data_IF_729181281826
#
_entry.id   IF_729181281826
#
_cell.length_a   1.000
_cell.length_b   1.000
_cell.length_c   1.000
_cell.angle_alpha   90.00
_cell.angle_beta   90.00
_cell.angle_gamma   90.00
#
_symmetry.space_group_name_H-M   'P 1'
#
loop_
_entity.id
_entity.type
_entity.pdbx_description
1 polymer ?
#
# COMPACT_ATOMS: atom_id res chain seq x y z
N UNK A 1 10.80 -6.35 -5.38
CA UNK A 1 9.69 -5.92 -6.58
C UNK A 1 10.54 -5.42 -7.82
N UNK A 2 9.86 -5.84 -9.00
CA UNK A 2 10.10 -5.96 -10.26
C UNK A 2 9.64 -4.15 -10.56
N UNK A 3 10.68 -4.27 -11.71
CA UNK A 3 9.98 -2.55 -12.18
C UNK A 3 8.63 -2.92 -12.93
N UNK A 4 8.16 -3.87 -13.75
CA UNK A 4 6.79 -4.06 -14.64
C UNK A 4 5.89 -3.99 -13.21
N UNK A 5 5.69 -4.98 -11.98
CA UNK A 5 5.44 -4.65 -10.95
C UNK A 5 4.73 -2.88 -10.66
N UNK A 6 5.54 -2.18 -10.25
CA UNK A 6 5.83 -0.82 -10.44
C UNK A 6 5.26 -0.16 -10.96
N UNK A 7 5.25 -0.52 -12.22
CA UNK A 7 4.36 0.08 -13.59
C UNK A 7 2.73 -0.54 -13.55
N UNK A 8 2.87 -1.75 -13.09
CA UNK A 8 1.11 -1.94 -13.17
C UNK A 8 0.67 -1.19 -12.17
N UNK A 9 1.31 -0.98 -10.63
CA UNK A 9 0.71 -0.41 -9.98
C UNK A 9 -0.06 1.03 -10.34
N UNK A 10 1.37 1.72 -10.93
CA UNK A 10 1.38 3.40 -11.43
C UNK A 10 0.21 3.16 -12.83
N UNK A 11 -0.17 2.35 -13.15
CA UNK A 11 -1.16 2.16 -14.18
C UNK A 11 -2.31 0.89 -14.53
N UNK A 12 -2.93 0.89 -13.55
CA UNK A 12 -4.46 0.03 -13.46
C UNK A 12 -5.01 -0.56 -14.31
N UNK A 13 -5.03 0.38 -15.02
CA UNK A 13 -6.07 0.91 -16.42
C UNK A 13 -5.37 -0.16 -17.54
N UNK A 14 -3.81 -0.40 -17.46
CA UNK A 14 -3.17 -1.47 -18.50
C UNK A 14 -2.63 -2.55 -18.29
N UNK A 15 -3.46 -3.82 -19.03
CA UNK A 15 -2.44 -4.74 -18.60
C UNK A 15 -0.86 -5.06 -19.03
N UNK A 16 -0.39 -5.87 -18.29
CA UNK A 16 1.13 -6.09 -18.12
C UNK A 16 1.18 -7.36 -18.44
N UNK A 17 2.62 -7.88 -19.30
CA UNK A 17 2.82 -9.27 -19.61
C UNK A 17 4.27 -9.22 -19.79
N UNK A 18 4.86 -10.18 -19.02
CA UNK A 18 6.16 -10.22 -18.85
C UNK A 18 6.70 -11.18 -19.41
N UNK A 19 7.68 -11.43 -20.73
CA UNK A 19 8.25 -13.13 -20.71
C UNK A 19 9.98 -12.68 -20.57
N UNK A 20 10.45 -14.03 -20.52
CA UNK A 20 11.83 -14.44 -20.42
C UNK A 20 11.97 -15.48 -20.04
N UNK A 21 13.27 -15.64 -21.48
CA UNK A 21 13.48 -16.85 -22.55
C UNK A 21 12.37 -17.76 -23.20
N UNK A 22 11.44 -17.03 -23.91
CA UNK A 22 10.48 -17.33 -24.24
C UNK A 22 9.08 -17.98 -23.33
N UNK A 23 9.39 -18.05 -22.19
CA UNK A 23 8.11 -18.36 -21.34
C UNK A 23 7.25 -16.95 -20.16
N UNK A 24 6.36 -17.53 -20.49
CA UNK A 24 5.92 -16.12 -19.64
C UNK A 24 5.85 -15.92 -18.56
N UNK A 25 6.67 -15.25 -17.69
CA UNK A 25 6.46 -15.38 -16.28
C UNK A 25 5.88 -14.34 -15.07
N UNK A 26 5.34 -13.36 -15.86
CA UNK A 26 4.39 -12.50 -15.58
C UNK A 26 3.03 -12.05 -16.36
N UNK A 27 1.81 -12.48 -15.87
CA UNK A 27 0.60 -11.61 -16.36
C UNK A 27 -0.01 -10.92 -15.44
N UNK A 28 -0.26 -9.66 -15.67
CA UNK A 28 -1.44 -8.91 -15.02
C UNK A 28 -2.17 -8.68 -15.79
N UNK A 29 -3.66 -9.14 -15.65
CA UNK A 29 -4.81 -8.15 -17.23
C UNK A 29 -4.83 -6.53 -16.31
N UNK A 30 -5.53 -6.04 -17.51
CA UNK A 30 -6.45 -4.87 -17.08
C UNK A 30 -7.07 -4.96 -15.37
N UNK A 31 -6.75 -3.82 -14.76
CA UNK A 31 -7.81 -3.95 -13.38
C UNK A 31 -8.41 -2.80 -12.78
N UNK A 32 -9.67 -2.85 -12.63
CA UNK A 32 -10.80 -1.96 -12.05
C UNK A 32 -10.32 -0.85 -11.68
N UNK A 33 -9.52 -1.03 -10.70
CA UNK A 33 -8.54 -0.34 -9.76
C UNK A 33 -7.35 -0.14 -9.25
N UNK A 34 -6.56 0.37 -8.39
CA UNK A 34 -5.90 -0.02 -8.12
C UNK A 34 -5.70 -1.12 -6.43
N UNK A 35 -6.98 -0.92 -6.01
CA UNK A 35 -7.08 -2.24 -5.13
C UNK A 35 -7.14 -3.71 -5.74
N UNK A 36 -7.97 -3.54 -7.02
CA UNK A 36 -7.74 -4.69 -7.82
C UNK A 36 -5.93 -5.12 -8.55
N UNK A 37 -5.54 -4.15 -8.72
CA UNK A 37 -3.99 -4.33 -9.04
C UNK A 37 -3.58 -4.09 -7.94
N UNK A 38 -3.59 -4.30 -7.03
CA UNK A 38 -2.60 -4.49 -5.71
C UNK A 38 -3.34 -6.03 -5.11
N UNK A 39 -3.74 -6.46 -5.17
CA UNK A 39 -4.50 -8.17 -5.24
C UNK A 39 -4.10 -8.73 -6.02
N UNK A 40 -3.86 -8.27 -7.39
CA UNK A 40 -3.04 -9.25 -8.43
C UNK A 40 -2.06 -9.40 -8.18
N UNK A 41 -0.95 -8.17 -7.66
CA UNK A 41 0.59 -7.94 -7.56
C UNK A 41 1.03 -8.62 -6.19
N UNK A 42 0.38 -8.22 -5.03
CA UNK A 42 0.25 -8.91 -3.32
C UNK A 42 -0.51 -9.47 -3.12
N UNK A 43 -1.51 -10.35 -3.45
CA UNK A 43 -2.24 -10.74 -3.19
C UNK A 43 -3.70 -9.96 -2.76
N UNK A 44 -4.64 -11.73 -2.85
CA UNK A 44 -6.20 -10.24 -2.02
C UNK A 44 -6.08 -10.30 -0.89
N UNK A 45 -5.35 -11.00 0.58
CA UNK A 45 -5.62 -10.83 1.57
C UNK A 45 -4.81 -9.56 1.80
N UNK A 46 -3.74 -9.13 1.30
CA UNK A 46 -3.15 -8.01 1.32
C UNK A 46 -4.27 -6.69 0.78
N UNK A 47 -4.84 -6.85 -0.10
CA UNK A 47 -5.62 -5.70 -0.50
C UNK A 47 -6.98 -5.35 0.31
N UNK A 48 -7.87 -6.36 0.63
CA UNK A 48 -8.54 -6.49 1.84
C UNK A 48 -8.08 -5.47 2.57
N UNK A 49 -7.47 -5.55 3.45
CA UNK A 49 -6.84 -5.52 4.60
C UNK A 49 -6.81 -3.81 4.71
N UNK A 50 -5.92 -3.30 3.32
CA UNK A 50 -5.60 -1.77 3.52
C UNK A 50 -7.20 -0.87 3.57
N UNK A 51 -6.63 0.44 4.33
CA UNK A 51 -7.86 1.79 4.25
C UNK A 51 -7.24 2.50 3.24
N UNK A 52 -8.62 3.12 2.62
CA UNK A 52 -8.56 3.74 1.78
C UNK A 52 -8.01 5.37 2.69
N UNK A 53 -7.23 6.03 1.47
CA UNK A 53 -7.15 7.42 1.77
C UNK A 53 -7.69 8.54 0.34
N UNK A 54 -8.48 8.82 0.80
CA UNK A 54 -9.08 10.10 0.41
C UNK A 54 -9.10 11.63 0.25
N UNK A 55 -7.95 12.38 -0.71
CA UNK A 55 -7.74 13.21 -0.90
C UNK A 55 -7.59 13.36 -1.58
N UNK A 56 -8.43 15.16 -2.34
CA UNK A 56 -7.90 15.62 -3.45
C UNK A 56 -6.82 15.29 -4.29
N UNK A 57 -5.89 15.41 -3.60
CA UNK A 57 -4.52 15.76 -4.19
C UNK A 57 -3.74 13.97 -3.82
N UNK A 58 -4.05 13.10 -3.19
CA UNK A 58 -3.66 12.17 -2.40
C UNK A 58 -4.61 11.18 -2.07
N UNK A 59 -4.20 10.08 -3.26
CA UNK A 59 -5.23 8.63 -2.70
C UNK A 59 -4.29 7.95 -3.05
N UNK A 60 -5.04 6.47 -2.47
CA UNK A 60 -4.89 5.10 -2.74
C UNK A 60 -4.59 4.44 -1.21
N UNK A 61 -3.55 3.76 -1.16
CA UNK A 61 -4.19 3.07 -0.17
C UNK A 61 -2.78 2.60 1.15
N UNK A 62 -3.08 2.27 2.44
CA UNK A 62 -2.40 2.24 3.39
C UNK A 62 -2.35 1.10 4.33
N UNK A 63 -1.63 0.25 4.91
CA UNK A 63 -2.13 -0.76 5.65
C UNK A 63 -2.73 -0.27 6.86
N UNK A 64 -3.50 -0.56 8.00
CA UNK A 64 -4.05 -0.81 9.50
C UNK A 64 -2.26 -1.03 10.07
N UNK A 65 -2.77 -0.62 11.35
CA UNK A 65 -1.34 -0.95 12.54
C UNK A 65 -1.59 -2.19 12.83
N UNK A 66 -2.41 -3.26 12.51
CA UNK A 66 -2.32 -4.46 12.38
C UNK A 66 -1.50 -5.02 11.60
N UNK A 67 -0.93 -4.51 10.47
CA UNK A 67 -0.66 -4.66 9.47
C UNK A 67 0.63 -4.34 8.92
N UNK A 68 2.01 -5.39 9.18
CA UNK A 68 3.34 -4.10 8.85
C UNK A 68 3.73 -5.21 8.86
N UNK A 69 5.44 -5.18 7.79
CA UNK A 69 6.41 -5.67 7.44
C UNK A 69 7.91 -5.44 7.65
N UNK A 70 8.68 -6.36 7.61
CA UNK A 70 9.93 -6.28 8.28
C UNK A 70 10.88 -5.16 7.17
N UNK A 71 10.03 -4.60 5.77
CA UNK A 71 11.32 -4.03 4.71
C UNK A 71 9.70 -3.35 4.14
N UNK A 72 10.32 -2.09 3.50
CA UNK A 72 9.68 -1.25 2.61
C UNK A 72 9.13 -1.76 1.47
N UNK A 73 8.89 -2.87 0.89
CA UNK A 73 9.12 -3.60 -0.10
C UNK A 73 7.46 -3.25 -0.88
N UNK A 74 6.51 -2.54 0.27
CA UNK A 74 5.56 -2.90 -0.32
C UNK A 74 4.69 -1.06 0.10
N UNK A 75 6.00 -0.36 -0.25
CA UNK A 75 5.72 1.31 -0.40
C UNK A 75 6.36 1.61 -1.73
N UNK A 76 4.63 2.22 -2.22
CA UNK A 76 4.30 2.58 -3.95
C UNK A 76 4.31 3.84 -4.01
N UNK A 77 4.93 4.29 -4.75
CA UNK A 77 4.58 5.97 -4.89
C UNK A 77 4.46 6.24 -6.56
N UNK A 78 3.32 6.99 -6.96
CA UNK A 78 3.49 7.42 -7.96
C UNK A 78 2.89 9.12 -8.08
N UNK A 79 3.52 9.32 -9.24
CA UNK A 79 2.86 11.12 -9.58
C UNK A 79 2.50 11.35 -10.78
N UNK A 80 1.53 12.04 -10.78
CA UNK A 80 0.95 12.07 -12.27
C UNK A 80 0.93 10.62 -13.32
N UNK A 81 0.70 9.58 -12.29
CA UNK A 81 0.75 8.15 -13.04
C UNK A 81 2.60 7.63 -13.04
N UNK A 82 3.34 8.67 -13.17
CA UNK A 82 4.65 8.22 -13.07
C UNK A 82 5.64 7.72 -11.78
N UNK A 83 5.58 6.37 -11.60
CA UNK A 83 6.77 5.75 -10.76
C UNK A 83 7.22 6.77 -9.98
N UNK A 84 7.38 6.69 -9.02
CA UNK A 84 8.82 7.76 -8.56
C UNK A 84 9.85 7.01 -7.09
N UNK A 85 11.11 7.25 -7.46
CA UNK A 85 11.64 6.10 -5.86
C UNK A 85 10.70 6.43 -4.89
N UNK A 86 10.78 5.37 -3.89
CA UNK A 86 9.67 5.01 -2.54
C UNK A 86 10.01 5.31 -1.69
N UNK A 87 11.79 5.92 -1.67
CA UNK A 87 12.61 6.33 -0.71
C UNK A 87 12.87 7.56 -0.59
N UNK A 88 11.86 8.82 -1.51
CA UNK A 88 11.66 10.01 -1.34
C UNK A 88 10.16 10.42 -0.45
N UNK A 89 9.47 9.08 -0.46
CA UNK A 89 8.46 9.37 0.33
C UNK A 89 8.37 8.61 2.08
N UNK A 90 9.70 7.98 1.59
CA UNK A 90 9.59 6.66 2.86
C UNK A 90 9.52 7.56 4.14
N UNK A 91 10.50 8.50 4.46
CA UNK A 91 10.45 9.41 6.12
C UNK A 91 8.81 10.08 6.24
N UNK A 92 8.19 10.73 5.04
CA UNK A 92 6.84 10.83 5.29
C UNK A 92 6.03 9.81 5.97
N UNK A 93 5.82 8.92 4.97
CA UNK A 93 5.16 7.56 5.50
C UNK A 93 5.90 6.90 7.05
N UNK A 94 6.92 7.02 7.01
CA UNK A 94 7.34 6.15 8.60
C UNK A 94 6.68 7.76 9.54
N UNK A 95 7.07 8.87 9.34
CA UNK A 95 6.22 9.87 10.45
C UNK A 95 4.83 9.65 10.66
N UNK A 96 4.49 9.29 9.73
CA UNK A 96 2.77 9.01 9.74
C UNK A 96 2.43 8.25 10.96
N UNK A 97 2.99 7.01 10.54
CA UNK A 97 3.12 5.53 11.77
C UNK A 97 4.03 5.67 12.87
N UNK A 98 4.49 6.68 13.05
CA UNK A 98 5.41 6.86 14.24
C UNK A 98 4.65 6.81 15.91
N UNK A 99 5.93 5.77 16.47
CA UNK A 99 5.45 6.07 17.82
C UNK A 99 4.10 4.00 17.74
N UNK A 100 3.59 4.29 16.49
CA UNK A 100 1.99 3.37 16.31
C UNK A 100 2.37 1.74 15.87
N UNK A 101 3.71 1.63 15.52
CA UNK A 101 4.29 0.38 14.47
C UNK A 101 5.65 -0.12 15.53
N UNK A 102 5.93 -1.18 16.05
CA UNK A 102 6.93 -1.52 16.68
C UNK A 102 8.26 -1.56 15.81
N UNK A 103 9.27 -1.15 16.64
CA UNK A 103 10.50 -0.80 15.68
C UNK A 103 11.05 -1.78 14.80
N UNK A 104 11.58 -1.21 13.43
CA UNK A 104 11.77 -1.97 12.58
C UNK A 104 10.50 -2.68 11.77
N UNK A 105 9.45 -2.40 11.90
CA UNK A 105 8.06 -2.32 11.46
C UNK A 105 8.03 -1.40 10.46
N UNK A 106 7.64 -2.15 8.70
CA UNK A 106 7.34 -0.98 8.27
C UNK A 106 5.52 -1.10 7.52
N UNK A 107 5.00 0.20 7.14
CA UNK A 107 3.68 -0.41 6.85
C UNK A 107 3.71 -0.49 4.98
N UNK A 108 2.78 -1.19 4.58
CA UNK A 108 2.34 -0.93 3.19
C UNK A 108 1.95 0.14 3.20
N UNK A 109 2.30 1.34 1.82
CA UNK A 109 1.48 2.42 1.10
C UNK A 109 2.11 2.12 -0.28
N UNK A 110 0.40 2.26 -1.12
CA UNK A 110 0.50 2.70 -2.29
C UNK A 110 -0.24 3.74 -2.31
N UNK A 111 0.70 5.00 -2.69
CA UNK A 111 0.22 6.23 -2.76
C UNK A 111 0.03 6.86 -4.43
N UNK A 112 -0.72 7.66 -5.19
CA UNK A 112 -0.59 8.17 -6.19
C UNK A 112 -0.99 9.71 -5.87
N UNK A 113 -0.38 10.58 -6.15
CA UNK A 113 -0.27 12.15 -6.57
C UNK A 113 -0.78 12.40 -7.58
N UNK A 114 -1.71 13.64 -7.32
CA UNK A 114 -2.54 14.28 -8.79
C UNK A 114 -2.35 15.59 -8.70
N UNK A 115 -1.24 15.94 -9.53
CA UNK A 115 -0.45 17.80 -8.86
C UNK A 115 -0.78 18.15 -10.13
N UNK A 116 -1.36 19.47 -10.14
CA UNK A 116 -1.63 20.33 -11.53
C UNK A 116 -0.25 20.36 -12.29
N UNK A 117 -0.90 20.96 -13.76
CA UNK A 117 0.32 21.57 -14.34
C UNK A 117 1.12 21.96 -14.41
N UNK A 118 2.62 22.01 -13.63
CA UNK A 118 3.42 22.47 -13.46
C UNK A 118 3.14 22.81 -11.53
N UNK A 119 3.12 22.30 -11.08
CA UNK A 119 3.21 21.62 -9.52
C UNK A 119 3.69 21.16 -9.30
N UNK A 120 4.25 19.93 -10.33
CA UNK A 120 5.55 19.30 -10.33
C UNK A 120 6.60 20.35 -10.89
N UNK A 121 7.93 20.25 -9.51
CA UNK A 121 9.61 20.80 -10.25
C UNK A 121 9.94 18.80 -10.25
N UNK A 122 9.61 18.27 -11.72
CA UNK A 122 10.54 17.26 -11.94
C UNK A 122 11.33 17.28 -11.90
N UNK A 123 12.35 18.36 -11.70
CA UNK A 123 14.15 18.91 -12.18
C UNK A 123 14.39 17.48 -10.12
N UNK A 124 13.94 17.26 -10.07
CA UNK A 124 14.23 16.83 -8.26
C UNK A 124 16.09 15.90 -8.57
N UNK A 125 16.89 16.61 -8.48
CA UNK A 125 18.37 15.84 -8.41
C UNK A 125 18.16 14.72 -7.30
N UNK A 126 18.80 13.86 -7.93
CA UNK A 126 18.72 12.51 -6.82
C UNK A 126 19.44 13.03 -5.38
N UNK A 127 20.08 13.67 -5.24
CA UNK A 127 20.44 14.31 -3.76
C UNK A 127 19.36 14.93 -2.99
N UNK A 128 18.48 15.68 -3.12
CA UNK A 128 17.03 16.14 -2.97
C UNK A 128 16.05 15.62 -2.54
N UNK A 129 15.93 14.62 -1.35
CA UNK A 129 15.16 13.42 -0.94
C UNK A 129 13.42 14.16 -0.77
N UNK A 130 13.11 15.28 -1.35
CA UNK A 130 11.59 15.98 -1.59
C UNK A 130 10.83 16.22 -2.97
N UNK A 131 9.59 15.59 -2.99
CA UNK A 131 9.20 15.55 -4.37
C UNK A 131 8.22 17.63 -3.60
N UNK A 132 8.72 18.43 -4.18
CA UNK A 132 8.40 19.92 -4.11
C UNK A 132 7.22 20.18 -4.71
N UNK A 133 6.18 20.75 -4.00
CA UNK A 133 4.70 21.09 -5.37
C UNK A 133 5.61 22.57 -5.26
N UNK A 134 4.98 23.12 -6.62
CA UNK A 134 5.43 24.73 -6.79
C UNK A 134 4.38 25.57 -5.88
N UNK A 135 5.43 26.47 -5.39
CA UNK A 135 5.04 27.16 -4.33
C UNK A 135 5.83 26.93 -3.13
N UNK A 136 7.16 26.02 -2.98
CA UNK A 136 7.83 25.87 -2.29
C UNK A 136 7.04 24.53 -1.05
N UNK A 137 5.95 24.13 -1.12
CA UNK A 137 5.29 23.14 -0.11
C UNK A 137 6.34 21.79 -0.53
N UNK A 138 5.76 21.77 0.55
CA UNK A 138 6.51 19.78 0.75
C UNK A 138 5.35 18.91 0.17
N UNK A 139 5.33 17.75 -0.25
CA UNK A 139 4.70 17.22 -0.39
C UNK A 139 4.14 16.07 1.14
N UNK A 140 5.47 16.24 1.86
CA UNK A 140 5.62 15.76 3.05
C UNK A 140 4.92 16.06 4.19
N UNK A 141 4.47 17.51 4.66
CA UNK A 141 2.69 17.10 5.41
C UNK A 141 1.21 16.59 5.22
N UNK A 142 1.39 16.85 3.71
CA UNK A 142 0.18 16.05 3.22
C UNK A 142 0.13 14.81 3.02
N UNK A 143 0.96 14.02 2.97
CA UNK A 143 1.42 12.82 3.09
C UNK A 143 1.02 12.19 4.60
N UNK A 144 1.75 12.81 5.57
CA UNK A 144 1.58 12.52 6.60
C UNK A 144 0.29 13.21 7.52
N UNK A 145 -0.36 14.01 6.72
CA UNK A 145 -2.08 14.60 7.83
C UNK A 145 -2.60 13.46 6.79
N UNK A 146 -2.86 13.23 5.66
CA UNK A 146 -3.45 12.36 5.20
C UNK A 146 -3.45 10.56 5.62
N UNK A 147 -2.54 10.13 5.46
CA UNK A 147 -1.89 9.06 6.48
C UNK A 147 -3.13 8.84 8.25
N UNK A 148 -2.15 9.89 8.31
CA UNK A 148 -2.51 9.97 10.13
C UNK A 148 -4.04 10.24 10.16
N UNK A 149 -5.26 10.97 9.53
CA UNK A 149 -6.19 11.17 9.36
C UNK A 149 -7.03 9.64 9.15
N UNK A 150 -6.81 9.08 8.25
CA UNK A 150 -6.97 7.46 7.58
C UNK A 150 -7.52 6.88 8.62
N UNK A 151 -5.86 6.50 9.61
CA UNK A 151 -5.38 5.45 10.76
C UNK A 151 -6.57 6.22 11.57
N UNK A 152 -6.80 7.60 11.90
CA UNK A 152 -7.77 7.73 13.18
C UNK A 152 -8.96 7.37 12.88
N UNK A 153 -9.45 7.48 11.58
CA UNK A 153 -11.06 7.51 11.68
C UNK A 153 -11.07 5.57 11.26
N UNK A 154 -10.18 4.66 10.89
CA UNK A 154 -9.80 3.29 11.41
C UNK A 154 -10.32 3.29 12.67
N UNK A 155 -9.47 3.85 13.56
CA UNK A 155 -9.65 3.71 15.05
C UNK A 155 -11.29 3.98 15.37
N UNK A 156 -11.74 4.86 15.15
CA UNK A 156 -12.81 5.26 15.60
C UNK A 156 -14.23 4.39 15.16
N UNK A 157 -13.78 4.16 13.92
CA UNK A 157 -14.77 2.88 13.24
C UNK A 157 -14.27 1.05 13.67
N UNK A 158 -13.46 0.99 14.16
CA UNK A 158 -13.30 -0.16 14.49
C UNK A 158 -13.37 -0.18 16.14
N UNK A 159 -13.58 0.45 17.13
CA UNK A 159 -14.18 0.27 17.94
C UNK A 159 -15.29 0.55 18.66
N UNK A 160 -16.29 -0.04 17.29
CA UNK A 160 -17.69 -0.41 17.16
C UNK A 160 -17.87 -1.75 17.05
N UNK A 161 -18.02 -2.95 17.68
CA UNK A 161 -18.13 -4.03 17.21
C UNK A 161 -16.43 -5.07 16.48
N UNK A 162 -16.31 -5.72 17.36
CA UNK A 162 -15.82 -7.16 16.33
C UNK A 162 -17.25 -7.46 15.87
N UNK A 163 -17.26 -7.59 14.59
CA UNK A 163 -18.83 -8.69 14.26
C UNK A 163 -18.67 -9.82 15.27
N UNK A 164 -19.44 -9.74 15.83
CA UNK A 164 -19.54 -11.29 17.00
C UNK A 164 -19.80 -12.50 15.95
N UNK A 165 -18.42 -12.79 16.00
CA UNK A 165 -18.60 -13.93 14.93
C UNK A 165 -19.51 -15.08 15.38
N UNK A 166 -20.55 -15.32 14.17
CA UNK A 166 -21.62 -16.52 14.48
C UNK A 166 -20.41 -17.20 14.69
N UNK A 167 -20.48 -18.01 16.27
CA UNK A 167 -19.94 -18.64 17.06
C UNK A 167 -20.14 -20.02 15.99
N UNK A 168 -18.74 -20.27 14.81
CA UNK A 168 -18.60 -21.46 14.49
C UNK A 168 -17.94 -21.95 15.24
N UNK A 169 -18.36 -23.27 16.02
CA UNK A 169 -18.30 -24.37 17.19
C UNK A 169 -16.73 -24.95 16.29
N UNK A 170 -15.69 -24.55 16.13
CA UNK A 170 -14.29 -24.84 15.88
C UNK A 170 -14.25 -26.97 16.21
N UNK A 171 -15.00 -27.74 15.67
CA UNK A 171 -14.52 -28.61 16.54
C UNK A 171 -13.03 -29.52 16.35
N UNK A 172 -12.19 -29.76 17.05
CA UNK A 172 -10.71 -29.84 16.98
C UNK A 172 -10.72 -31.30 16.69
N UNK A 173 -10.59 -31.84 15.29
CA UNK A 173 -10.40 -33.43 14.96
C UNK A 173 -9.56 -33.99 15.29
N UNK A 174 -8.14 -33.65 15.76
CA UNK A 174 -7.09 -33.94 15.79
C UNK A 174 -5.98 -33.35 15.27
N UNK A 175 -4.13 -33.60 15.60
CA UNK A 175 -3.36 -33.38 15.05
C UNK A 175 -2.89 -34.40 14.24
N UNK A 176 -2.34 -33.59 13.58
CA UNK A 176 -1.49 -34.87 12.12
C UNK A 176 0.29 -34.24 12.25
N UNK A 177 0.86 -35.43 12.41
CA UNK A 177 2.16 -34.97 12.45
C UNK A 177 3.04 -34.53 13.09
N UNK A 178 2.54 -34.20 14.43
CA UNK A 178 2.75 -33.02 15.70
C UNK A 178 2.61 -32.01 15.10
N UNK A 179 2.60 -31.08 13.80
CA UNK A 179 2.33 -30.20 13.26
C UNK A 179 1.64 -29.02 12.71
N UNK A 180 0.71 -29.82 12.88
CA UNK A 180 -1.20 -29.55 12.30
C UNK A 180 -2.02 -30.03 12.91
N UNK A 181 -3.01 -28.88 13.13
CA UNK A 181 -3.80 -28.95 13.73
C UNK A 181 -5.12 -28.71 12.70
N UNK A 182 -6.11 -30.24 12.47
CA UNK A 182 -6.95 -30.21 11.82
C UNK A 182 -8.48 -30.20 12.63
N UNK A 183 -9.31 -28.63 12.31
CA UNK A 183 -10.25 -28.24 12.67
C UNK A 183 -11.56 -28.37 11.33
N UNK A 184 -12.56 -28.42 11.97
CA UNK A 184 -14.06 -28.09 11.03
C UNK A 184 -14.65 -27.20 11.36
N UNK A 185 -15.14 -26.61 10.58
CA UNK A 185 -16.13 -25.33 10.58
C UNK A 185 -17.28 -25.76 10.64
#
# INVERSE_FOLDING_TARGET
MTVVEALALSRPDVGFSLRSDGRRTLVLPAAADLRERIAQVHGLSLARSLIALEDPVLWGFVSPLAVSFPTRRYLHVAVNGRVVEADSFAPAVARAYADLLPKGRHPAAFLRLELGPGEVDVNVHPAKSAVRLRGGRSAYPLVVGTIRSALAQERTVGGTALPEEAGHELTLIGQFAGRCIVAQL
#
